data_IF_901266592600
#
_entry.id   IF_901266592600
#
_cell.length_a   1.000
_cell.length_b   1.000
_cell.length_c   1.000
_cell.angle_alpha   90.00
_cell.angle_beta   90.00
_cell.angle_gamma   90.00
#
_symmetry.space_group_name_H-M   'P 1'
#
loop_
_entity.id
_entity.type
_entity.pdbx_description
1 polymer ?
#
# COMPACT_ATOMS: atom_id res chain seq x y z
N UNK A 1 6.61 3.95 18.08
CA UNK A 1 5.06 4.35 16.60
C UNK A 1 4.94 3.42 16.00
N UNK A 2 3.91 2.99 16.06
CA UNK A 2 2.71 1.71 15.59
C UNK A 2 3.09 1.90 14.04
N UNK A 3 3.71 2.74 13.44
CA UNK A 3 3.72 2.85 11.93
C UNK A 3 5.19 3.37 11.51
N UNK A 4 5.96 2.63 10.82
CA UNK A 4 7.41 3.14 9.95
C UNK A 4 7.64 4.12 9.77
N UNK A 5 8.62 5.03 9.93
CA UNK A 5 8.93 6.15 9.67
C UNK A 5 9.70 6.69 8.52
N UNK A 6 9.89 5.29 7.64
CA UNK A 6 10.57 4.94 5.97
C UNK A 6 9.00 6.12 5.69
N UNK A 7 7.52 5.74 5.90
CA UNK A 7 6.72 6.18 4.94
C UNK A 7 6.42 8.00 5.08
N UNK A 8 7.17 8.81 6.33
CA UNK A 8 6.97 9.93 6.39
C UNK A 8 7.65 10.22 5.39
N UNK A 9 9.32 9.40 5.72
CA UNK A 9 10.29 10.14 5.10
C UNK A 9 10.18 10.16 3.21
N UNK A 10 9.30 8.86 2.45
CA UNK A 10 8.87 9.11 1.28
C UNK A 10 7.66 9.53 0.86
N UNK A 11 7.18 10.14 2.05
CA UNK A 11 5.76 10.58 1.56
C UNK A 11 5.52 10.90 0.23
N UNK A 12 6.64 11.95 0.22
CA UNK A 12 6.05 12.91 -1.59
C UNK A 12 6.69 11.85 -2.47
N UNK A 13 7.57 10.69 -2.29
CA UNK A 13 7.85 10.10 -3.52
C UNK A 13 6.50 8.98 -3.92
N UNK A 14 5.88 8.52 -2.21
CA UNK A 14 4.91 7.87 -2.29
C UNK A 14 3.83 8.29 -3.03
N UNK A 15 3.72 9.58 -3.34
CA UNK A 15 2.26 10.08 -3.44
C UNK A 15 2.40 10.34 -4.92
N UNK A 16 3.57 10.86 -5.08
CA UNK A 16 4.25 10.78 -7.03
C UNK A 16 3.64 9.76 -7.38
N UNK A 17 4.50 8.13 -7.15
CA UNK A 17 4.33 7.32 -7.55
C UNK A 17 2.37 6.73 -7.52
N UNK A 18 1.92 7.08 -6.54
CA UNK A 18 0.55 6.91 -6.50
C UNK A 18 -0.28 8.01 -7.60
N UNK A 19 -0.20 9.33 -8.05
CA UNK A 19 -0.53 10.04 -9.16
C UNK A 19 -0.23 9.38 -10.51
N UNK A 20 0.67 8.64 -10.44
CA UNK A 20 1.19 8.28 -11.92
C UNK A 20 0.13 7.11 -12.19
N UNK A 21 0.50 6.32 -10.80
CA UNK A 21 -0.53 4.54 -11.31
C UNK A 21 -2.36 5.21 -11.26
N UNK A 22 -2.65 6.63 -11.22
CA UNK A 22 -4.05 6.79 -10.61
C UNK A 22 -4.56 5.58 -9.49
N UNK A 23 -3.80 5.49 -8.78
CA UNK A 23 -4.20 5.52 -6.97
C UNK A 23 -4.69 6.49 -6.36
N UNK A 24 -6.05 5.87 -6.08
CA UNK A 24 -6.94 6.69 -4.90
C UNK A 24 -7.01 6.04 -3.88
N UNK A 25 -6.39 5.16 -3.44
CA UNK A 25 -6.14 5.38 -1.65
C UNK A 25 -4.87 3.84 -1.41
N UNK A 26 -4.24 3.98 -0.54
CA UNK A 26 -3.33 3.03 -0.29
C UNK A 26 -2.91 2.80 0.88
N UNK A 27 -3.30 2.00 1.54
CA UNK A 27 -3.35 1.92 3.31
C UNK A 27 -1.94 1.16 3.81
N UNK A 28 -1.40 1.23 4.20
CA UNK A 28 -0.55 0.24 5.49
C UNK A 28 -1.17 -1.01 6.21
N UNK A 29 -1.43 -2.03 6.00
CA UNK A 29 -2.35 -3.31 6.72
C UNK A 29 -1.23 -4.15 7.38
N UNK A 30 -1.81 -5.10 7.80
CA UNK A 30 -0.64 -6.08 8.42
C UNK A 30 0.30 -5.93 9.47
N UNK A 31 1.19 -6.86 9.85
CA UNK A 31 2.04 -6.61 11.24
C UNK A 31 3.10 -5.17 11.21
N UNK A 32 3.24 -4.82 10.08
CA UNK A 32 3.89 -3.65 10.10
C UNK A 32 2.91 -2.18 11.11
N UNK A 33 1.63 -2.26 9.59
CA UNK A 33 0.37 -1.29 10.81
C UNK A 33 0.24 -1.62 12.17
N UNK A 34 0.51 -3.22 12.83
CA UNK A 34 0.65 -3.25 14.00
C UNK A 34 1.70 -3.10 14.76
N UNK A 35 2.38 -1.84 14.33
CA UNK A 35 4.00 -2.13 14.63
C UNK A 35 4.46 -3.07 15.28
N UNK A 36 4.46 -4.12 14.84
CA UNK A 36 5.06 -5.12 14.80
C UNK A 36 6.62 -5.59 13.60
N UNK A 37 6.48 -4.28 12.78
CA UNK A 37 8.05 -4.05 12.13
C UNK A 37 9.48 -4.96 12.49
N UNK A 38 9.54 -5.50 11.89
CA UNK A 38 11.08 -5.66 12.22
C UNK A 38 11.78 -5.25 10.50
N UNK A 39 13.15 -5.49 10.57
CA UNK A 39 14.12 -4.59 9.27
C UNK A 39 14.01 -5.25 8.48
N UNK A 40 13.82 -6.47 8.28
CA UNK A 40 13.27 -7.48 6.96
C UNK A 40 12.06 -7.99 6.97
N UNK A 41 10.74 -7.19 7.95
CA UNK A 41 9.55 -7.75 7.27
C UNK A 41 8.91 -6.79 6.00
N UNK A 42 8.30 -7.44 5.51
CA UNK A 42 7.35 -7.00 4.14
C UNK A 42 6.52 -5.73 4.84
N UNK A 43 6.02 -5.15 3.79
CA UNK A 43 5.02 -3.76 3.69
C UNK A 43 3.94 -4.51 3.00
N UNK A 44 3.08 -4.77 4.07
CA UNK A 44 1.77 -5.30 3.23
C UNK A 44 0.57 -3.51 3.12
N UNK A 45 0.44 -3.10 1.89
CA UNK A 45 -0.35 -2.23 1.53
C UNK A 45 -1.81 -2.64 0.74
N UNK A 46 -2.29 -2.08 0.84
CA UNK A 46 -4.17 -2.26 0.46
C UNK A 46 -4.43 -1.12 -0.53
N UNK A 47 -4.50 -1.49 -1.84
CA UNK A 47 -4.17 -0.55 -2.88
C UNK A 47 -5.95 -0.47 -3.79
N UNK A 48 -6.44 1.00 -3.50
CA UNK A 48 -7.55 1.18 -4.11
C UNK A 48 -7.10 2.33 -5.75
N UNK A 49 -7.95 1.88 -6.74
CA UNK A 49 -7.71 2.60 -8.09
C UNK A 49 -8.60 3.33 -8.25
N UNK A 50 -8.64 4.92 -9.01
CA UNK A 50 -9.49 5.76 -9.44
C UNK A 50 -10.81 4.59 -9.68
N UNK A 51 -11.96 5.09 -9.78
CA UNK A 51 -12.88 4.48 -10.82
C UNK A 51 -12.64 4.39 -12.06
N UNK A 52 -12.85 3.50 -12.60
CA UNK A 52 -13.23 3.49 -14.01
C UNK A 52 -10.81 3.00 -14.97
N UNK A 53 -10.57 3.11 -14.13
CA UNK A 53 -8.99 2.97 -14.43
C UNK A 53 -9.12 1.47 -14.61
N UNK A 54 -8.76 1.01 -15.74
CA UNK A 54 -7.77 -0.31 -16.13
C UNK A 54 -6.66 -0.68 -15.74
N UNK A 55 -6.89 -1.59 -15.08
CA UNK A 55 -5.43 -2.59 -14.22
C UNK A 55 -5.29 -3.65 -14.80
N UNK A 56 -4.06 -3.92 -15.27
CA UNK A 56 -3.66 -5.37 -15.83
C UNK A 56 -2.61 -5.98 -14.67
N UNK A 57 -2.37 -6.80 -14.60
CA UNK A 57 -1.53 -7.33 -13.98
C UNK A 57 -0.23 -6.83 -14.12
N UNK A 58 0.35 -6.26 -15.88
CA UNK A 58 1.53 -5.83 -15.53
C UNK A 58 1.40 -4.17 -14.90
N UNK A 59 0.26 -3.67 -15.42
CA UNK A 59 0.48 -2.31 -14.29
C UNK A 59 0.75 -2.41 -12.74
N UNK A 60 -0.06 -3.12 -12.33
CA UNK A 60 0.16 -3.94 -10.73
C UNK A 60 1.57 -3.91 -10.44
N UNK A 61 2.26 -4.71 -11.04
CA UNK A 61 3.46 -5.12 -10.76
C UNK A 61 4.47 -4.60 -10.95
N UNK A 62 4.11 -3.05 -11.80
CA UNK A 62 5.03 -1.98 -12.50
C UNK A 62 4.79 -1.16 -10.69
N UNK A 63 3.55 -1.07 -10.52
CA UNK A 63 3.53 0.02 -9.34
C UNK A 63 4.09 -1.08 -7.68
N UNK A 64 3.99 -1.82 -7.89
CA UNK A 64 4.22 -2.59 -6.52
C UNK A 64 5.98 -1.93 -6.45
N UNK A 65 6.75 -2.53 -8.13
CA UNK A 65 8.07 -2.41 -8.20
C UNK A 65 8.31 -0.91 -7.77
N UNK A 66 7.83 0.53 -8.11
CA UNK A 66 8.59 1.07 -8.03
C UNK A 66 7.99 1.80 -6.25
N UNK A 67 7.13 1.39 -5.57
CA UNK A 67 7.19 1.11 -4.20
C UNK A 67 8.08 0.53 -3.34
N UNK A 68 8.70 -0.70 -3.73
CA UNK A 68 9.66 -1.20 -3.41
C UNK A 68 11.15 -0.45 -3.55
N UNK A 69 11.17 0.04 -4.56
CA UNK A 69 12.27 1.28 -5.25
C UNK A 69 12.14 2.50 -3.97
N UNK A 70 11.56 3.05 -4.07
CA UNK A 70 11.10 4.05 -3.45
C UNK A 70 11.23 4.27 -1.82
N UNK A 71 10.85 2.79 -0.85
CA UNK A 71 11.13 2.26 0.39
C UNK A 71 12.34 1.10 0.55
N UNK A 72 12.94 0.79 -0.17
CA UNK A 72 14.09 -0.02 -0.02
C UNK A 72 13.19 -1.43 0.85
N UNK A 73 12.81 -1.97 0.59
CA UNK A 73 12.05 -2.53 1.39
C UNK A 73 10.59 -3.88 0.53
N UNK A 74 10.47 -4.74 0.68
CA UNK A 74 9.87 -5.81 -0.68
C UNK A 74 8.21 -5.08 0.38
N UNK A 75 7.72 -4.94 -1.07
CA UNK A 75 6.00 -4.69 -0.25
C UNK A 75 5.20 -5.89 -1.00
N UNK A 76 4.54 -6.17 -0.09
CA UNK A 76 3.18 -6.89 -0.50
C UNK A 76 1.81 -6.20 -1.14
N UNK A 77 1.32 -5.66 -2.72
CA UNK A 77 0.14 -5.07 -2.62
C UNK A 77 -0.64 -6.13 -3.25
N UNK A 78 -2.09 -5.92 -2.60
CA UNK A 78 -3.05 -6.16 -2.42
C UNK A 78 -4.17 -5.11 -3.19
N UNK A 79 -4.78 -5.36 -3.69
CA UNK A 79 -6.13 -5.04 -4.20
C UNK A 79 -7.26 -5.02 -3.37
N UNK A 80 -8.44 -4.07 -2.88
CA UNK A 80 -8.80 -3.78 -2.35
C UNK A 80 -9.84 -4.65 -2.72
N UNK A 81 -10.58 -4.25 -3.76
CA UNK A 81 -11.46 -5.19 -4.78
C UNK A 81 -11.43 -6.92 -4.25
N UNK A 82 -10.21 -7.52 -4.66
CA UNK A 82 -10.05 -8.60 -4.35
C UNK A 82 -9.65 -9.31 -2.74
N UNK A 83 -10.25 -8.54 -2.15
CA UNK A 83 -10.20 -9.03 -0.26
C UNK A 83 -11.28 -9.71 -0.52
N UNK A 84 -11.81 -10.78 0.01
CA UNK A 84 -12.72 -11.56 0.46
C UNK A 84 -13.75 -10.93 1.63
N UNK A 85 -15.09 -10.98 1.04
CA UNK A 85 -15.80 -10.18 2.49
C UNK A 85 -15.64 -10.56 3.70
N UNK A 86 -15.20 -11.57 3.71
CA UNK A 86 -15.13 -12.13 5.21
C UNK A 86 -13.61 -11.84 6.06
N UNK A 87 -12.96 -11.11 5.22
CA UNK A 87 -11.92 -10.51 5.57
C UNK A 87 -11.64 -9.15 5.52
N UNK A 88 -12.52 -8.19 4.51
CA UNK A 88 -12.35 -7.27 4.35
C UNK A 88 -13.02 -6.14 5.87
N UNK A 89 -13.53 -6.45 7.01
CA UNK A 89 -13.45 -5.18 7.80
C UNK A 89 -12.95 -5.31 8.30
N UNK A 90 -12.17 -6.43 8.88
CA UNK A 90 -10.73 -7.06 10.00
C UNK A 90 -9.48 -6.07 9.26
N UNK A 91 -9.60 -6.09 7.73
CA UNK A 91 -8.47 -5.47 7.34
C UNK A 91 -8.23 -4.16 7.12
N UNK A 92 -9.47 -3.41 6.96
CA UNK A 92 -9.96 -2.09 6.76
C UNK A 92 -9.89 -1.28 8.25
N UNK A 93 -10.21 -2.00 9.28
CA UNK A 93 -10.25 -1.74 11.16
C UNK A 93 -8.35 -1.72 11.19
N UNK A 94 -7.66 -2.59 10.71
CA UNK A 94 -6.34 -2.33 11.01
C UNK A 94 -5.57 -1.57 10.32
N UNK A 95 -6.19 -0.65 9.23
CA UNK A 95 -5.36 -0.28 7.80
C UNK A 95 -4.67 1.67 8.18
N UNK A 96 -4.02 1.77 7.70
CA UNK A 96 -3.47 2.95 8.29
C UNK A 96 -3.63 3.87 6.68
N UNK A 97 -4.22 5.01 7.07
CA UNK A 97 -4.01 5.50 5.56
C UNK A 97 -2.24 6.11 5.05
N UNK A 98 -1.92 5.78 3.56
CA UNK A 98 -0.28 6.72 3.44
C UNK A 98 -0.89 7.36 2.57
N UNK A 99 -1.52 7.01 1.65
CA UNK A 99 -2.41 8.15 0.47
C UNK A 99 -3.51 8.33 0.49
N UNK A 100 -4.07 9.11 0.41
CA UNK A 100 -5.59 9.27 -0.77
C UNK A 100 -5.59 10.49 -1.60
N UNK A 101 -5.93 10.60 -2.52
CA UNK A 101 -6.38 11.43 -3.49
C UNK A 101 -7.39 11.68 -4.20
#
# INVERSE_FOLDING_TARGET
>A
MPYPSILDQRKSEIAAICRRHKVAELALFGSAAKGNLRSDSDLDFLVEFAPGTPVGLLEFGKLQAELEAALQRRVDLVSKRGLKPSLRESVLQQAHPVYAG
#
